data_IF_297387779707
#
_entry.id   IF_297387779707
#
_cell.length_a   1.000
_cell.length_b   1.000
_cell.length_c   1.000
_cell.angle_alpha   90.00
_cell.angle_beta   90.00
_cell.angle_gamma   90.00
#
_symmetry.space_group_name_H-M   'P 1'
#
loop_
_entity.id
_entity.type
_entity.pdbx_description
1 polymer ?
#
# COMPACT_ATOMS: atom_id res chain seq x y z
N UNK A 1 27.46 -0.08 30.98
CA UNK A 1 28.54 1.75 30.72
C UNK A 1 27.98 2.88 30.09
N UNK A 2 26.56 3.13 30.10
CA UNK A 2 26.73 4.83 30.27
C UNK A 2 26.53 5.51 28.87
N UNK A 3 25.86 6.18 28.23
CA UNK A 3 24.94 6.80 28.19
C UNK A 3 24.33 7.30 27.63
N UNK A 4 22.81 7.26 27.80
CA UNK A 4 22.21 8.35 26.66
C UNK A 4 21.64 9.19 27.73
N UNK A 5 22.29 10.32 26.97
CA UNK A 5 22.09 12.03 27.59
C UNK A 5 21.35 12.37 26.50
N UNK A 6 20.35 12.75 27.24
CA UNK A 6 18.84 13.31 26.97
C UNK A 6 19.37 14.46 26.22
N UNK A 7 18.91 14.88 24.96
CA UNK A 7 18.53 16.33 24.33
C UNK A 7 17.16 16.59 24.39
N UNK A 8 16.67 17.39 25.18
CA UNK A 8 15.29 17.85 25.31
C UNK A 8 15.04 19.47 24.23
N UNK A 9 14.64 18.99 23.18
CA UNK A 9 13.99 20.35 22.46
C UNK A 9 12.58 20.34 22.72
N UNK A 10 12.65 21.76 23.74
CA UNK A 10 11.51 22.06 24.05
C UNK A 10 10.58 22.50 22.72
N UNK A 11 9.34 22.00 22.13
CA UNK A 11 8.77 22.63 20.94
C UNK A 11 7.36 22.35 21.98
N UNK A 12 6.80 23.41 22.16
CA UNK A 12 5.30 23.32 22.85
C UNK A 12 4.29 22.35 22.39
N UNK A 13 3.65 22.14 24.01
CA UNK A 13 2.44 21.17 23.91
C UNK A 13 1.61 21.04 23.35
N UNK A 14 1.76 20.08 22.29
CA UNK A 14 1.26 19.64 21.34
C UNK A 14 -0.07 18.75 22.30
N UNK A 15 -1.34 18.57 21.96
CA UNK A 15 -2.23 17.71 22.70
C UNK A 15 -1.50 15.84 21.90
N UNK A 16 -1.95 15.49 22.69
CA UNK A 16 -1.40 13.72 22.52
C UNK A 16 -2.06 13.35 20.74
N UNK A 17 -1.80 13.80 19.49
CA UNK A 17 -2.04 13.01 18.44
C UNK A 17 -0.72 11.92 18.03
N UNK A 18 -1.39 11.31 17.91
CA UNK A 18 -0.38 9.59 17.83
C UNK A 18 0.37 9.98 16.45
N UNK A 19 1.48 9.89 17.25
CA UNK A 19 2.55 10.06 15.65
C UNK A 19 3.61 9.03 16.57
N UNK A 20 3.88 8.19 15.55
CA UNK A 20 4.65 6.77 15.91
C UNK A 20 5.92 7.08 15.72
N UNK A 21 6.98 7.13 16.63
CA UNK A 21 8.48 7.37 16.31
C UNK A 21 8.49 6.32 15.12
N UNK A 22 8.81 7.42 14.18
CA UNK A 22 9.47 6.43 12.64
C UNK A 22 10.61 6.04 13.36
N UNK A 23 11.15 5.13 13.09
CA UNK A 23 12.51 4.36 13.51
C UNK A 23 12.54 2.94 12.91
N UNK A 24 13.46 2.29 13.02
CA UNK A 24 13.60 1.03 12.84
C UNK A 24 13.10 0.22 13.34
N UNK A 25 11.66 -0.76 12.96
CA UNK A 25 11.22 -1.82 13.73
C UNK A 25 11.17 -3.49 13.65
N UNK A 26 11.03 -3.92 14.71
CA UNK A 26 11.86 -5.13 14.54
C UNK A 26 10.48 -6.39 13.49
N UNK A 27 9.38 -5.77 13.29
CA UNK A 27 8.33 -6.76 12.67
C UNK A 27 8.04 -5.73 11.36
N UNK A 28 8.26 -6.05 10.46
CA UNK A 28 7.82 -5.44 9.13
C UNK A 28 6.66 -6.30 8.21
N UNK A 29 6.21 -5.30 7.39
CA UNK A 29 4.84 -6.33 6.67
C UNK A 29 4.89 -6.27 5.69
N UNK A 30 6.29 -5.76 4.89
CA UNK A 30 6.34 -6.01 3.20
C UNK A 30 7.31 -7.17 3.15
N UNK A 31 7.89 -8.15 2.56
CA UNK A 31 9.01 -8.53 2.17
C UNK A 31 9.82 -7.95 1.55
N UNK A 32 10.86 -7.58 2.13
CA UNK A 32 12.04 -6.89 1.93
C UNK A 32 12.80 -6.91 0.20
N UNK A 33 12.48 -7.73 -0.01
CA UNK A 33 13.04 -8.03 -1.58
C UNK A 33 12.20 -7.85 -2.59
N UNK A 34 10.78 -7.59 -2.21
CA UNK A 34 9.59 -7.57 -3.06
C UNK A 34 9.42 -6.13 -3.23
N UNK A 35 10.00 -5.11 -2.28
CA UNK A 35 9.99 -3.76 -2.18
C UNK A 35 10.77 -2.44 -3.16
N UNK A 36 10.11 -1.72 -3.91
CA UNK A 36 10.69 -0.54 -4.26
C UNK A 36 10.91 0.38 -3.82
N UNK A 37 11.55 1.31 -3.49
CA UNK A 37 11.70 2.14 -2.38
C UNK A 37 12.35 3.64 -2.88
N UNK A 38 11.22 4.76 -3.22
CA UNK A 38 11.54 6.02 -3.46
C UNK A 38 11.94 6.85 -2.77
N UNK A 39 13.46 7.77 -2.12
CA UNK A 39 13.70 8.66 -1.60
C UNK A 39 13.09 9.92 -2.28
N UNK A 40 12.08 10.70 -1.85
CA UNK A 40 11.72 12.50 -2.11
C UNK A 40 12.38 13.12 -1.38
N UNK A 41 13.25 14.20 -1.78
CA UNK A 41 12.91 15.09 -1.06
C UNK A 41 12.28 16.72 -1.02
N UNK A 42 11.44 17.05 -0.41
CA UNK A 42 10.44 18.51 -1.01
C UNK A 42 10.57 19.74 0.41
N UNK A 43 11.26 20.80 -0.37
CA UNK A 43 11.30 21.89 0.53
C UNK A 43 13.29 22.65 0.19
N UNK A 44 13.75 23.58 1.04
CA UNK A 44 14.59 24.29 1.14
C UNK A 44 16.10 22.92 1.24
N UNK A 45 17.03 23.96 0.54
CA UNK A 45 18.20 23.25 0.90
C UNK A 45 18.50 23.05 2.08
N UNK A 46 18.20 22.16 2.45
CA UNK A 46 19.29 21.69 3.87
C UNK A 46 20.35 21.34 4.09
N UNK A 47 21.75 21.66 4.37
CA UNK A 47 22.66 20.64 4.50
C UNK A 47 22.96 19.49 4.98
N UNK A 48 22.28 19.06 5.97
CA UNK A 48 21.59 18.10 6.74
C UNK A 48 21.09 17.02 6.27
N UNK A 49 20.68 17.42 4.90
CA UNK A 49 19.80 16.16 4.08
C UNK A 49 19.98 15.00 3.34
N UNK A 50 21.38 15.32 3.04
CA UNK A 50 22.41 14.32 2.67
C UNK A 50 22.46 12.85 3.24
N UNK A 51 22.99 13.66 4.96
CA UNK A 51 23.35 12.44 5.97
C UNK A 51 21.41 11.77 6.18
N UNK A 52 20.70 12.41 5.99
CA UNK A 52 18.85 11.83 6.37
C UNK A 52 19.16 10.42 4.99
N UNK A 53 19.17 11.12 4.10
CA UNK A 53 18.91 9.76 3.07
C UNK A 53 20.18 9.05 2.52
N UNK A 54 21.07 9.06 3.60
CA UNK A 54 22.22 8.16 3.82
C UNK A 54 21.90 6.94 4.79
N UNK A 55 21.24 7.33 5.59
CA UNK A 55 20.75 6.54 6.72
C UNK A 55 19.57 5.71 6.37
N UNK A 56 18.33 6.25 5.48
CA UNK A 56 17.38 5.66 5.08
C UNK A 56 17.97 4.73 4.06
N UNK A 57 19.06 4.93 3.15
CA UNK A 57 19.38 4.31 2.28
C UNK A 57 19.52 2.81 3.10
N UNK A 58 20.84 3.24 3.85
CA UNK A 58 21.57 2.07 4.97
C UNK A 58 20.42 1.33 5.63
N UNK A 59 19.70 1.41 6.24
CA UNK A 59 18.29 1.16 6.88
C UNK A 59 17.66 0.23 5.89
N UNK A 60 17.63 0.76 4.45
CA UNK A 60 16.57 -0.27 3.90
C UNK A 60 17.42 -1.34 2.97
N UNK A 61 18.44 -0.78 2.67
CA UNK A 61 19.58 -2.09 2.20
C UNK A 61 19.85 -3.38 3.79
N UNK A 62 19.91 -2.99 5.08
CA UNK A 62 19.90 -3.73 6.49
C UNK A 62 18.46 -4.02 6.56
N UNK A 63 17.47 -3.63 5.81
CA UNK A 63 16.16 -4.76 6.00
C UNK A 63 15.90 -5.77 5.12
N UNK A 64 17.39 -5.07 3.68
CA UNK A 64 17.06 -6.10 2.46
C UNK A 64 16.98 -5.86 1.14
N UNK A 65 16.05 -4.75 1.33
CA UNK A 65 16.01 -4.05 0.21
C UNK A 65 16.53 -4.03 -1.24
N UNK A 66 16.56 -3.84 -2.23
CA UNK A 66 17.42 -4.02 -3.22
C UNK A 66 17.22 -2.93 -4.49
N UNK A 67 15.42 -2.53 -4.33
CA UNK A 67 15.19 -1.53 -5.53
C UNK A 67 15.11 -0.13 -4.75
N UNK A 68 16.13 0.47 -4.56
CA UNK A 68 15.78 2.31 -3.88
C UNK A 68 16.10 3.01 -4.92
N UNK A 69 15.78 4.03 -5.31
CA UNK A 69 15.19 5.06 -6.02
C UNK A 69 15.46 6.63 -5.53
N UNK A 70 16.30 7.93 -5.96
CA UNK A 70 15.49 9.05 -5.70
C UNK A 70 14.70 9.75 -6.84
N UNK A 71 14.16 9.91 -6.21
CA UNK A 71 13.14 10.96 -7.40
C UNK A 71 13.71 12.74 -7.49
N UNK A 72 13.95 13.04 -8.35
CA UNK A 72 14.47 14.45 -8.82
C UNK A 72 13.48 15.60 -8.56
N UNK A 73 13.87 16.62 -8.33
CA UNK A 73 13.05 17.64 -8.46
C UNK A 73 11.54 17.80 -7.24
N UNK A 74 11.76 16.96 -5.96
CA UNK A 74 10.45 16.95 -5.13
C UNK A 74 9.58 16.27 -6.16
N UNK A 75 8.15 16.12 -5.42
CA UNK A 75 7.26 15.36 -6.04
C UNK A 75 7.10 15.65 -7.71
N UNK A 76 7.54 16.88 -8.38
CA UNK A 76 7.49 17.10 -10.16
C UNK A 76 7.58 16.02 -10.70
N UNK A 77 9.09 14.89 -10.26
CA UNK A 77 9.65 13.56 -10.56
C UNK A 77 8.80 12.46 -10.55
N UNK A 78 7.88 12.59 -9.67
CA UNK A 78 6.98 11.54 -10.30
C UNK A 78 5.80 11.57 -11.65
N UNK A 79 5.65 12.66 -11.98
CA UNK A 79 4.66 13.23 -13.13
C UNK A 79 5.06 13.88 -14.53
N UNK A 80 6.38 13.99 -14.81
CA UNK A 80 7.15 14.34 -15.43
C UNK A 80 8.45 13.41 -16.26
N UNK A 81 7.48 12.80 -17.08
CA UNK A 81 8.13 11.79 -17.62
C UNK A 81 9.78 11.74 -18.28
N UNK A 82 10.18 13.32 -18.96
CA UNK A 82 11.33 13.85 -18.60
C UNK A 82 12.07 13.30 -17.78
N UNK A 83 11.78 13.47 -16.57
CA UNK A 83 12.99 12.93 -15.62
C UNK A 83 12.95 11.73 -15.02
N UNK A 84 13.97 10.90 -14.97
CA UNK A 84 14.29 9.86 -14.89
C UNK A 84 14.56 9.16 -13.54
N UNK A 85 14.17 8.01 -12.49
CA UNK A 85 14.38 7.76 -11.50
C UNK A 85 15.85 7.40 -11.38
N UNK A 86 16.05 7.65 -10.16
CA UNK A 86 18.02 8.04 -10.27
C UNK A 86 18.22 6.99 -9.24
N UNK A 87 18.88 5.16 -9.58
CA UNK A 87 19.09 4.49 -8.88
C UNK A 87 20.06 4.76 -7.54
N UNK A 88 19.56 4.76 -6.02
CA UNK A 88 20.55 4.57 -4.91
C UNK A 88 21.08 3.66 -4.37
N UNK A 89 22.46 3.19 -3.86
CA UNK A 89 22.78 2.24 -3.18
C UNK A 89 23.82 3.24 -2.49
N UNK A 90 24.38 2.06 -1.09
CA UNK A 90 25.30 2.25 0.17
C UNK A 90 26.26 2.92 -0.94
N UNK A 91 27.08 2.62 -1.86
CA UNK A 91 27.80 3.54 -3.19
C UNK A 91 27.61 4.22 -3.31
N UNK A 92 26.29 4.78 -3.94
CA UNK A 92 26.44 6.02 -4.66
C UNK A 92 25.72 7.09 -3.60
N UNK A 93 25.14 6.82 -2.63
CA UNK A 93 25.06 7.61 -1.28
C UNK A 93 26.46 7.71 -0.24
N UNK A 94 27.07 6.74 -0.13
CA UNK A 94 28.50 7.24 0.48
C UNK A 94 29.53 8.62 0.17
N UNK A 95 29.32 8.62 -1.54
CA UNK A 95 30.23 9.88 -1.42
C UNK A 95 29.33 11.36 -1.68
N UNK A 96 28.45 11.55 -1.47
CA UNK A 96 27.03 12.62 -1.47
C UNK A 96 27.85 13.47 0.04
N UNK A 97 28.39 13.04 0.59
CA UNK A 97 28.83 14.48 2.08
C UNK A 97 29.89 15.13 1.01
N UNK A 98 30.55 15.00 -0.15
CA UNK A 98 31.33 15.02 -0.53
C UNK A 98 30.77 16.38 -2.00
N UNK A 99 30.21 16.26 -2.73
CA UNK A 99 29.94 17.03 -3.37
C UNK A 99 28.83 17.75 -2.50
N UNK A 100 29.20 19.28 -2.95
CA UNK A 100 28.85 20.84 -2.32
C UNK A 100 27.56 20.34 -3.68
N UNK A 101 25.93 21.08 -2.50
CA UNK A 101 24.75 21.14 -3.79
C UNK A 101 24.10 20.09 -3.54
N UNK A 102 22.59 19.97 -3.43
CA UNK A 102 21.20 18.95 -3.49
C UNK A 102 21.97 17.98 -4.33
N UNK A 103 22.19 16.94 -4.51
CA UNK A 103 22.24 16.04 -5.52
C UNK A 103 20.70 15.54 -6.09
N UNK A 104 19.96 16.10 -6.28
CA UNK A 104 19.16 16.55 -7.12
C UNK A 104 18.14 17.87 -7.15
N UNK A 105 18.00 18.90 -7.89
CA UNK A 105 17.59 20.23 -7.42
C UNK A 105 16.44 20.25 -7.14
N UNK A 106 16.20 21.19 -6.05
CA UNK A 106 15.33 20.87 -5.49
C UNK A 106 14.04 22.27 -6.01
N UNK A 107 12.96 21.88 -6.65
CA UNK A 107 11.86 22.68 -6.19
C UNK A 107 11.10 23.46 -5.06
N UNK A 108 11.24 24.58 -4.78
CA UNK A 108 10.60 25.19 -4.26
C UNK A 108 8.83 25.01 -4.43
N UNK A 109 8.60 24.36 -3.58
CA UNK A 109 7.02 24.28 -3.29
C UNK A 109 7.03 24.18 -1.51
N UNK A 110 5.71 25.18 -0.96
CA UNK A 110 6.11 25.56 -0.32
C UNK A 110 5.53 24.05 1.10
N UNK A 111 5.48 24.16 2.28
CA UNK A 111 5.50 22.89 2.96
C UNK A 111 6.55 22.16 3.50
N UNK A 112 7.36 22.14 4.60
CA UNK A 112 8.25 20.98 5.07
C UNK A 112 7.35 20.18 5.61
N UNK A 113 7.83 19.29 5.01
CA UNK A 113 6.93 17.71 4.89
C UNK A 113 8.39 16.88 4.83
N UNK A 114 9.11 16.23 6.49
CA UNK A 114 9.58 15.08 6.14
C UNK A 114 8.52 13.96 5.80
N UNK A 115 8.55 13.68 4.25
CA UNK A 115 7.11 12.55 3.85
C UNK A 115 8.36 11.24 4.57
N UNK A 116 8.46 11.24 5.87
CA UNK A 116 8.27 9.08 6.03
C UNK A 116 7.06 8.86 5.62
N UNK A 117 6.47 9.26 4.29
CA UNK A 117 5.58 8.01 4.19
C UNK A 117 6.44 7.38 3.37
N UNK A 118 6.30 6.04 3.46
CA UNK A 118 6.41 5.15 3.08
C UNK A 118 4.87 4.89 2.08
N UNK A 119 4.93 6.14 1.30
CA UNK A 119 3.70 5.64 -0.05
C UNK A 119 4.49 4.97 -1.36
N UNK A 120 3.86 3.70 -0.52
CA UNK A 120 3.82 2.83 -1.34
C UNK A 120 2.59 3.33 -2.01
N UNK A 121 2.78 3.77 -3.73
CA UNK A 121 2.26 2.87 -4.46
C UNK A 121 2.49 1.58 -4.73
N UNK A 122 1.88 0.59 -4.08
CA UNK A 122 1.41 -0.50 -4.84
C UNK A 122 -0.20 -0.39 -4.72
N UNK A 123 -0.64 0.59 -5.26
CA UNK A 123 -1.92 0.51 -5.69
C UNK A 123 -2.32 -0.52 -6.50
N UNK A 124 -1.08 -1.31 -6.89
CA UNK A 124 -0.87 -2.44 -7.57
C UNK A 124 -0.96 -3.87 -7.14
N UNK A 125 -2.46 -4.24 -6.89
CA UNK A 125 -2.71 -6.16 -6.58
C UNK A 125 -1.80 -6.56 -7.72
N UNK A 126 -1.47 -7.79 -7.31
CA UNK A 126 -0.43 -8.99 -8.22
C UNK A 126 -1.50 -8.75 -9.89
N UNK A 127 -1.01 -9.48 -10.57
CA UNK A 127 -1.45 -9.53 -12.16
C UNK A 127 -2.48 -10.22 -11.75
N UNK A 128 -3.88 -10.24 -12.66
CA UNK A 128 -4.60 -10.52 -12.61
C UNK A 128 -4.41 -11.65 -13.98
N UNK A 129 -4.62 -12.80 -13.49
CA UNK A 129 -4.57 -13.97 -14.81
C UNK A 129 -5.45 -15.27 -14.49
N UNK A 130 -5.73 -16.06 -15.39
CA UNK A 130 -6.81 -17.06 -15.33
C UNK A 130 -7.04 -17.58 -14.32
N UNK A 131 -6.08 -17.75 -12.94
CA UNK A 131 -5.93 -18.20 -11.14
C UNK A 131 -5.64 -17.60 -10.75
N UNK A 132 -6.13 -16.39 -10.58
CA UNK A 132 -5.32 -15.41 -9.15
C UNK A 132 -5.78 -15.45 -8.19
N UNK A 133 -4.54 -15.99 -7.43
CA UNK A 133 -4.57 -16.29 -6.16
C UNK A 133 -5.06 -15.10 -5.23
N UNK A 134 -6.16 -15.53 -4.07
CA UNK A 134 -6.62 -14.60 -3.21
C UNK A 134 -7.19 -14.75 -2.00
N UNK A 135 -6.83 -14.34 -0.88
CA UNK A 135 -7.16 -14.47 0.25
C UNK A 135 -8.75 -14.02 0.44
N UNK A 136 -9.95 -14.91 0.45
CA UNK A 136 -11.16 -14.28 1.01
C UNK A 136 -11.31 -14.53 2.02
N UNK A 137 -12.17 -12.98 2.66
CA UNK A 137 -12.86 -12.30 4.08
C UNK A 137 -14.40 -12.17 3.60
N UNK A 138 -14.83 -12.00 4.49
CA UNK A 138 -16.32 -11.90 5.22
C UNK A 138 -16.84 -10.57 5.10
N UNK A 139 -17.75 -10.21 4.13
CA UNK A 139 -18.09 -8.40 4.76
C UNK A 139 -19.77 -8.66 3.85
N UNK A 140 -20.52 -7.73 5.01
CA UNK A 140 -21.98 -6.75 5.03
C UNK A 140 -21.95 -6.13 3.85
N UNK A 141 -22.73 -6.12 2.94
CA UNK A 141 -22.96 -5.08 1.93
C UNK A 141 -24.14 -4.30 2.29
N UNK A 142 -24.99 -4.78 3.06
CA UNK A 142 -26.12 -4.32 3.86
C UNK A 142 -26.05 -3.06 4.43
N UNK A 143 -27.22 -2.16 4.52
CA UNK A 143 -27.05 -1.07 5.44
C UNK A 143 -26.84 -1.31 6.99
N UNK A 144 -25.67 -0.71 7.40
CA UNK A 144 -25.61 -1.17 8.90
C UNK A 144 -24.78 -1.95 9.31
N UNK A 145 -24.11 -2.60 8.13
CA UNK A 145 -23.00 -3.92 8.11
C UNK A 145 -22.07 -3.18 8.47
N UNK A 146 -20.87 -4.34 8.48
CA UNK A 146 -19.24 -4.05 8.11
C UNK A 146 -18.79 -3.31 7.35
N UNK A 147 -19.30 -3.50 6.11
CA UNK A 147 -19.13 -2.26 4.58
C UNK A 147 -18.97 -1.07 4.92
N UNK A 148 -19.89 -0.46 6.29
CA UNK A 148 -19.78 0.62 5.83
C UNK A 148 -20.68 1.59 5.37
N UNK A 149 -20.35 2.23 4.35
CA UNK A 149 -21.21 2.91 3.46
C UNK A 149 -21.59 1.80 2.63
N UNK A 150 -22.46 2.57 1.33
CA UNK A 150 -23.30 2.25 -0.15
C UNK A 150 -21.60 1.62 -0.46
N UNK A 151 -22.03 0.70 -1.55
CA UNK A 151 -20.86 0.05 -2.53
C UNK A 151 -20.74 0.94 -3.31
N UNK A 152 -19.25 1.12 -3.82
CA UNK A 152 -18.35 2.13 -4.70
C UNK A 152 -19.00 2.20 -5.74
N UNK A 153 -19.30 0.72 -6.65
CA UNK A 153 -20.03 1.07 -7.93
C UNK A 153 -21.15 1.69 -8.15
N UNK A 154 -21.88 1.95 -7.52
CA UNK A 154 -23.19 2.13 -7.82
C UNK A 154 -23.73 2.90 -6.98
N UNK A 155 -23.22 3.04 -5.66
CA UNK A 155 -23.89 3.74 -4.45
C UNK A 155 -24.68 3.34 -3.70
N UNK A 156 -25.37 2.01 -3.88
CA UNK A 156 -26.11 0.92 -2.95
C UNK A 156 -25.89 0.16 -2.23
N UNK A 157 -26.57 -0.34 -1.06
CA UNK A 157 -26.77 -0.95 -0.49
C UNK A 157 -26.76 -2.49 -0.81
N UNK A 158 -26.34 -3.32 -0.53
CA UNK A 158 -26.90 -4.61 -1.37
C UNK A 158 -27.25 -5.84 -0.13
N UNK A 159 -28.33 -6.64 -0.60
CA UNK A 159 -28.17 -7.80 0.65
C UNK A 159 -27.37 -9.13 0.87
N UNK A 160 -26.47 -9.51 1.48
CA UNK A 160 -26.00 -10.59 1.56
C UNK A 160 -26.47 -11.91 1.59
N UNK A 161 -27.65 -11.70 0.69
CA UNK A 161 -28.16 -12.87 0.45
C UNK A 161 -27.28 -13.13 -1.66
N UNK A 162 -27.32 -12.00 -1.72
CA UNK A 162 -26.71 -11.87 -3.27
C UNK A 162 -25.25 -12.05 -3.12
N UNK A 163 -25.01 -12.52 -4.62
CA UNK A 163 -23.49 -12.99 -4.85
C UNK A 163 -22.98 -11.74 -5.07
N UNK A 164 -22.55 -11.06 -4.46
CA UNK A 164 -21.71 -10.22 -4.35
C UNK A 164 -20.22 -9.99 -3.68
N UNK A 165 -19.02 -8.97 -4.08
CA UNK A 165 -17.68 -8.89 -3.84
C UNK A 165 -17.21 -7.82 -3.82
N UNK A 166 -16.13 -7.36 -2.72
CA UNK A 166 -15.46 -5.75 -3.13
C UNK A 166 -14.12 -6.61 -3.82
N UNK A 167 -13.05 -6.09 -4.48
CA UNK A 167 -12.17 -6.07 -4.71
C UNK A 167 -11.10 -5.57 -4.24
N UNK A 168 -9.92 -5.92 -3.58
CA UNK A 168 -8.24 -5.26 -3.58
C UNK A 168 -8.91 -3.62 -4.62
N UNK A 169 -7.85 -2.79 -3.81
CA UNK A 169 -7.46 -1.28 -5.05
C UNK A 169 -7.43 -1.92 -6.19
N UNK A 170 -6.51 -2.61 -6.60
CA UNK A 170 -5.39 -2.66 -7.82
C UNK A 170 -6.27 -3.60 -8.80
N UNK A 171 -6.66 -4.51 -8.11
CA UNK A 171 -7.55 -5.54 -8.78
C UNK A 171 -9.36 -4.98 -8.62
N UNK A 172 -9.45 -3.79 -8.45
CA UNK A 172 -11.09 -2.69 -8.51
C UNK A 172 -10.95 -2.26 -9.91
N UNK A 173 -9.11 -2.09 -9.94
CA UNK A 173 -8.77 -1.26 -11.44
C UNK A 173 -9.65 0.22 -11.59
N UNK A 174 -9.72 0.87 -11.06
CA UNK A 174 -11.04 2.12 -10.91
C UNK A 174 -12.27 1.88 -11.12
N UNK A 175 -12.84 0.80 -10.73
CA UNK A 175 -14.13 0.41 -11.19
C UNK A 175 -14.61 0.07 -12.50
N UNK A 176 -13.17 -0.58 -13.52
CA UNK A 176 -12.98 -1.01 -14.49
C UNK A 176 -13.81 -2.33 -14.61
N UNK A 177 -13.54 -3.05 -13.30
CA UNK A 177 -14.56 -4.44 -12.71
C UNK A 177 -15.73 -4.25 -12.27
N UNK A 178 -16.69 -3.28 -11.68
CA UNK A 178 -17.64 -2.64 -11.52
C UNK A 178 -18.78 -3.17 -12.65
N UNK A 179 -19.74 -4.24 -11.72
CA UNK A 179 -20.76 -4.77 -11.94
C UNK A 179 -20.40 -5.79 -13.16
N UNK A 180 -19.20 -6.32 -13.06
CA UNK A 180 -18.91 -7.83 -14.11
C UNK A 180 -18.78 -8.44 -12.79
N UNK A 181 -18.45 -9.76 -13.47
CA UNK A 181 -18.93 -11.05 -12.79
C UNK A 181 -16.93 -11.58 -12.78
N UNK A 182 -16.69 -12.20 -11.63
CA UNK A 182 -15.80 -12.94 -11.61
C UNK A 182 -15.86 -14.60 -11.25
N UNK A 183 -15.21 -15.31 -11.23
CA UNK A 183 -15.22 -16.96 -11.13
C UNK A 183 -14.33 -16.81 -9.42
N UNK A 184 -15.32 -17.28 -8.86
CA UNK A 184 -13.64 -17.85 -7.57
C UNK A 184 -13.70 -19.26 -7.59
N UNK A 185 -12.67 -20.26 -7.17
CA UNK A 185 -12.37 -21.18 -7.04
C UNK A 185 -12.50 -21.50 -5.65
N UNK A 186 -12.97 -22.47 -4.71
CA UNK A 186 -12.10 -23.09 -3.23
C UNK A 186 -12.30 -24.49 -3.27
N UNK A 187 -11.00 -24.99 -3.13
CA UNK A 187 -10.86 -26.52 -3.38
C UNK A 187 -11.35 -27.18 -4.55
N UNK A 188 -11.44 -26.60 -5.69
CA UNK A 188 -12.06 -27.44 -6.83
C UNK A 188 -14.19 -27.00 -7.20
N UNK A 189 -14.36 -25.96 -5.82
CA UNK A 189 -16.00 -25.60 -6.38
C UNK A 189 -15.64 -24.42 -6.61
N UNK A 190 -16.59 -24.31 -7.55
CA UNK A 190 -16.44 -22.66 -8.52
C UNK A 190 -17.74 -22.09 -8.20
N UNK A 191 -18.13 -20.79 -8.16
CA UNK A 191 -18.77 -19.49 -8.01
C UNK A 191 -18.94 -18.71 -8.66
N UNK A 192 -20.30 -17.79 -9.31
CA UNK A 192 -19.58 -16.72 -10.10
C UNK A 192 -20.76 -15.69 -8.69
N UNK A 193 -19.85 -14.69 -8.87
CA UNK A 193 -20.41 -13.40 -8.17
C UNK A 193 -19.56 -12.24 -8.91
N UNK A 194 -20.36 -11.52 -8.33
CA UNK A 194 -20.24 -9.42 -9.02
C UNK A 194 -20.00 -8.69 -8.29
N UNK A 195 -18.72 -8.37 -8.87
CA UNK A 195 -17.86 -6.76 -8.14
C UNK A 195 -18.99 -5.85 -8.18
N UNK A 196 -19.13 -5.50 -7.01
CA UNK A 196 -19.72 -3.92 -6.37
C UNK A 196 -19.10 -3.02 -5.67
N UNK A 197 -17.75 -3.00 -4.90
CA UNK A 197 -16.98 -2.55 -4.40
C UNK A 197 -14.93 -2.43 -3.78
N UNK A 198 -15.33 -1.49 -3.82
CA UNK A 198 -13.23 -1.64 -3.40
C UNK A 198 -13.63 -1.96 -1.97
N UNK A 199 -12.36 -3.04 -1.80
CA UNK A 199 -11.72 -2.72 -0.73
C UNK A 199 -10.48 -2.31 -0.46
N UNK A 200 -10.50 -1.28 0.05
CA UNK A 200 -9.67 0.25 0.07
C UNK A 200 -8.43 -0.22 0.99
N UNK A 201 -7.48 -0.72 0.28
CA UNK A 201 -6.20 -0.65 0.45
C UNK A 201 -5.82 0.35 1.50
N UNK A 202 -5.56 1.74 0.92
CA UNK A 202 -5.14 2.44 2.23
C UNK A 202 -6.34 2.91 3.20
N UNK A 203 -6.98 2.00 3.94
CA UNK A 203 -7.93 2.15 4.65
C UNK A 203 -8.03 0.85 5.99
N UNK A 204 -7.30 -0.49 5.53
CA UNK A 204 -6.69 -1.40 6.14
C UNK A 204 -6.80 -2.40 5.59
N UNK A 205 -7.41 -2.75 4.22
CA UNK A 205 -7.87 -3.77 3.32
C UNK A 205 -6.37 -4.28 3.16
N UNK A 206 -6.44 -5.39 2.71
CA UNK A 206 -4.72 -6.30 1.91
C UNK A 206 -5.04 -6.39 0.60
N UNK A 207 -3.85 -6.00 -0.33
CA UNK A 207 -3.95 -6.12 -1.47
C UNK A 207 -4.33 -7.05 -2.45
N UNK A 208 -4.28 -8.30 -2.08
CA UNK A 208 -5.15 -10.04 -2.29
C UNK A 208 -6.09 -10.03 -1.46
N UNK A 209 -6.97 -9.47 -1.66
CA UNK A 209 -8.25 -9.48 -0.98
C UNK A 209 -9.77 -9.76 -1.83
N UNK A 210 -10.54 -10.49 -1.90
CA UNK A 210 -11.83 -11.10 -2.41
C UNK A 210 -12.54 -10.48 -1.03
N UNK A 211 -12.94 -9.13 -0.86
CA UNK A 211 -14.40 -9.67 0.17
C UNK A 211 -15.34 -9.68 -0.35
N UNK A 212 -15.88 -10.87 0.39
CA UNK A 212 -17.67 -11.75 -0.50
C UNK A 212 -18.82 -11.69 0.94
N UNK A 213 -19.40 -11.09 -0.02
CA UNK A 213 -20.93 -11.55 1.12
C UNK A 213 -20.64 -13.09 1.61
N UNK A 214 -22.17 -13.34 2.13
CA UNK A 214 -22.03 -14.54 2.91
C UNK A 214 -23.10 -15.71 1.82
N UNK A 215 -23.29 -15.23 0.92
CA UNK A 215 -24.11 -15.56 -0.17
C UNK A 215 -23.07 -16.58 -0.96
N UNK A 216 -22.00 -15.70 -1.05
CA UNK A 216 -20.46 -16.48 -1.72
C UNK A 216 -19.76 -17.19 -0.98
N UNK A 217 -19.75 -17.11 0.63
CA UNK A 217 -19.36 -18.59 1.26
C UNK A 217 -20.18 -19.51 0.94
N UNK A 218 -21.24 -19.96 1.49
CA UNK A 218 -23.06 -20.46 0.96
C UNK A 218 -22.28 -21.37 -0.21
N UNK A 219 -22.40 -20.81 -1.42
CA UNK A 219 -22.45 -21.23 -2.72
C UNK A 219 -20.90 -22.25 -2.72
N UNK A 220 -19.85 -21.30 -2.42
CA UNK A 220 -18.87 -22.52 -2.16
C UNK A 220 -18.79 -23.53 -1.26
N UNK A 221 -19.50 -23.57 -0.16
CA UNK A 221 -19.48 -24.79 0.61
C UNK A 221 -18.08 -24.72 1.93
N UNK A 222 -18.03 -23.57 1.73
CA UNK A 222 -16.37 -23.53 2.55
C UNK A 222 -17.19 -23.94 4.25
N UNK A 223 -16.43 -25.00 5.01
CA UNK A 223 -16.78 -25.11 6.06
C UNK A 223 -16.75 -24.06 7.50
N UNK A 224 -17.65 -23.84 8.01
CA UNK A 224 -18.00 -23.08 8.92
C UNK A 224 -16.31 -22.19 10.16
N UNK A 225 -15.46 -23.53 10.15
CA UNK A 225 -14.27 -23.46 10.69
C UNK A 225 -13.21 -22.26 9.62
N UNK A 226 -13.69 -22.41 8.60
CA UNK A 226 -12.77 -21.65 7.82
C UNK A 226 -13.72 -20.45 7.49
N UNK A 227 -14.36 -19.89 7.64
CA UNK A 227 -15.36 -18.66 7.52
C UNK A 227 -14.54 -17.65 7.95
N UNK A 228 -14.34 -16.31 7.39
CA UNK A 228 -13.47 -15.14 7.21
C UNK A 228 -12.43 -15.08 7.15
N UNK A 229 -11.82 -16.06 6.55
CA UNK A 229 -10.53 -16.51 6.08
C UNK A 229 -10.05 -17.55 5.19
N UNK A 230 -10.43 -17.49 3.98
CA UNK A 230 -9.90 -18.63 3.11
C UNK A 230 -9.13 -18.22 1.92
N UNK A 231 -8.13 -19.01 1.16
CA UNK A 231 -7.17 -19.51 0.25
C UNK A 231 -8.62 -19.32 -0.73
N UNK A 232 -8.46 -19.24 -2.12
CA UNK A 232 -9.18 -19.19 -3.16
C UNK A 232 -8.33 -18.43 -4.44
N UNK A 233 -8.58 -18.78 -5.71
CA UNK A 233 -8.46 -18.53 -6.65
C UNK A 233 -9.68 -17.55 -7.40
N UNK A 234 -9.16 -16.67 -8.32
CA UNK A 234 -10.37 -16.01 -9.17
C UNK A 234 -9.74 -15.87 -10.52
N UNK A 235 -11.19 -15.52 -11.63
CA UNK A 235 -10.68 -14.73 -12.77
C UNK A 235 -11.86 -14.21 -13.12
N UNK A 236 -11.71 -13.48 -14.18
CA UNK A 236 -12.77 -12.58 -14.94
C UNK A 236 -13.64 -13.62 -15.63
N UNK A 237 -15.08 -13.30 -15.22
CA UNK A 237 -15.72 -14.29 -15.62
C UNK A 237 -15.61 -14.23 -17.38
N UNK A 238 -15.29 -15.23 -17.99
CA UNK A 238 -15.12 -15.41 -19.54
C UNK A 238 -14.37 -15.43 -20.12
N UNK A 239 -13.14 -15.21 -19.38
CA UNK A 239 -11.20 -15.95 -19.59
C UNK A 239 -11.59 -17.23 -19.75
#
# INVERSE_FOLDING_TARGET
MTAVKSWSILLGKFPDFWVHRAGPHKQIYYEPREVKAAIVTCGGLCPSLNDVIRQIVFTLEKYGVKNIVGIPFGYRGFFDERLSEMPLSRRVVQNLNLNGGSFSGVSRGGVLAIVSQCSFEATSSPPVTGKTRARMTINSFEKGGDGGGPSECDGRYRSNTEKVVALSTGWYDHGRRCLKHITINYKGRTTTAKVVDECDTGKGCGDTIVDASRAVWNALGVPKSEIGDARVTWSDAGS
#
